data_IF_583039900216
#
_entry.id   IF_583039900216
#
_cell.length_a   1.000
_cell.length_b   1.000
_cell.length_c   1.000
_cell.angle_alpha   90.00
_cell.angle_beta   90.00
_cell.angle_gamma   90.00
#
_symmetry.space_group_name_H-M   'P 1'
#
loop_
_entity.id
_entity.type
_entity.pdbx_description
1 polymer ?
#
# COMPACT_ATOMS: atom_id res chain seq x y z
N UNK A 1 -39.46 10.24 -15.28
CA UNK A 1 -38.54 10.64 -16.40
C UNK A 1 -37.68 10.55 -15.39
N UNK A 2 -36.82 9.54 -15.47
CA UNK A 2 -35.32 10.05 -14.45
C UNK A 2 -34.48 11.15 -15.22
N UNK A 3 -33.88 11.78 -13.98
CA UNK A 3 -32.83 12.72 -14.97
C UNK A 3 -31.69 11.61 -15.27
N UNK A 4 -30.67 12.15 -15.84
CA UNK A 4 -29.53 11.73 -16.39
C UNK A 4 -28.50 11.32 -15.06
N UNK A 5 -27.97 10.19 -14.34
CA UNK A 5 -27.39 10.63 -13.47
C UNK A 5 -26.17 11.14 -14.02
N UNK A 6 -25.48 12.28 -13.49
CA UNK A 6 -23.89 13.40 -14.08
C UNK A 6 -23.20 12.16 -13.40
N UNK A 7 -22.08 12.04 -14.28
CA UNK A 7 -20.83 10.80 -13.88
C UNK A 7 -20.28 11.13 -12.93
N UNK A 8 -20.29 10.16 -12.29
CA UNK A 8 -18.81 10.19 -10.47
C UNK A 8 -17.66 10.71 -11.16
N UNK A 9 -16.99 11.71 -10.81
CA UNK A 9 -15.87 12.49 -10.77
C UNK A 9 -14.51 11.48 -10.21
N UNK A 10 -13.94 10.25 -11.28
CA UNK A 10 -13.05 9.54 -10.34
C UNK A 10 -11.60 10.25 -10.62
N UNK A 11 -10.28 9.29 -10.30
CA UNK A 11 -8.92 9.49 -10.23
C UNK A 11 -8.71 9.51 -11.74
N UNK A 12 -9.11 8.52 -12.11
CA UNK A 12 -8.88 8.86 -14.03
C UNK A 12 -9.52 9.28 -14.82
N UNK A 13 -10.55 9.85 -14.23
CA UNK A 13 -11.45 11.23 -15.41
C UNK A 13 -10.49 12.21 -14.89
N UNK A 14 -10.17 12.65 -13.50
CA UNK A 14 -9.32 13.98 -12.94
C UNK A 14 -8.30 13.75 -13.73
N UNK A 15 -7.50 12.72 -13.92
CA UNK A 15 -6.26 12.97 -14.88
C UNK A 15 -6.36 13.24 -16.70
N UNK A 16 -7.03 12.27 -17.13
CA UNK A 16 -7.78 12.63 -18.77
C UNK A 16 -8.32 14.39 -18.55
N UNK A 17 -8.89 14.62 -18.01
CA UNK A 17 -10.06 15.86 -17.87
C UNK A 17 -9.23 17.50 -17.29
N UNK A 18 -8.37 17.03 -16.47
CA UNK A 18 -7.54 18.27 -15.98
C UNK A 18 -6.19 18.51 -16.57
N UNK A 19 -5.76 19.34 -17.72
CA UNK A 19 -4.71 19.64 -17.85
C UNK A 19 -3.59 20.29 -16.94
N UNK A 20 -2.83 19.60 -16.88
CA UNK A 20 -1.98 20.45 -15.44
C UNK A 20 -1.42 21.84 -15.93
N UNK A 21 -1.12 22.12 -17.04
CA UNK A 21 -0.67 23.59 -17.07
C UNK A 21 -1.57 24.57 -17.47
N UNK A 22 -2.64 23.92 -17.38
CA UNK A 22 -4.04 24.88 -17.62
C UNK A 22 -4.18 25.06 -15.89
N UNK A 23 -4.01 24.63 -15.34
CA UNK A 23 -4.52 24.23 -13.86
C UNK A 23 -3.53 25.40 -13.11
N UNK A 24 -2.21 25.17 -13.17
CA UNK A 24 -1.25 25.52 -12.41
C UNK A 24 -1.45 27.42 -13.44
N UNK A 25 -1.41 27.77 -14.30
CA UNK A 25 -1.85 28.65 -14.43
C UNK A 25 -3.04 30.00 -14.35
N UNK A 26 -4.70 28.94 -14.04
CA UNK A 26 -5.49 29.14 -13.49
C UNK A 26 -5.25 29.80 -11.91
N UNK A 27 -4.23 29.22 -11.22
CA UNK A 27 -4.14 28.74 -9.89
C UNK A 27 -2.62 30.19 -9.74
N UNK A 28 -2.30 30.93 -10.83
CA UNK A 28 -1.38 32.20 -10.68
C UNK A 28 0.14 31.78 -10.97
N UNK A 29 0.48 30.69 -11.57
CA UNK A 29 1.70 30.50 -11.57
C UNK A 29 2.01 31.56 -13.30
N UNK A 30 3.28 31.55 -12.96
CA UNK A 30 3.77 32.14 -15.10
C UNK A 30 5.07 31.51 -15.03
N UNK A 31 4.65 30.88 -16.55
CA UNK A 31 5.64 30.18 -17.32
C UNK A 31 6.84 31.48 -17.45
N UNK A 32 7.77 30.27 -16.61
CA UNK A 32 9.41 30.94 -16.82
C UNK A 32 9.67 30.23 -18.24
N UNK A 33 9.84 30.88 -19.22
CA UNK A 33 10.58 30.76 -20.09
C UNK A 33 12.21 30.21 -20.62
N UNK A 34 12.67 31.34 -19.79
CA UNK A 34 14.20 31.31 -19.51
C UNK A 34 14.80 29.69 -18.66
N UNK A 35 13.50 29.34 -18.02
CA UNK A 35 14.01 28.15 -17.24
C UNK A 35 13.13 26.56 -17.83
N UNK A 36 12.98 27.11 -19.04
CA UNK A 36 12.35 26.18 -19.33
C UNK A 36 12.76 25.48 -20.26
N UNK A 37 12.83 24.32 -21.19
CA UNK A 37 14.06 23.69 -21.95
C UNK A 37 13.76 22.04 -22.38
N UNK A 38 14.53 21.45 -23.31
CA UNK A 38 14.33 20.29 -23.46
C UNK A 38 15.82 19.29 -22.82
N UNK A 39 15.03 17.93 -21.96
CA UNK A 39 15.89 17.29 -21.42
C UNK A 39 15.97 16.10 -22.33
N UNK A 40 17.06 15.24 -21.86
CA UNK A 40 17.29 13.75 -23.33
C UNK A 40 16.48 12.40 -21.81
N UNK A 41 15.90 12.91 -21.00
CA UNK A 41 15.26 11.65 -20.75
C UNK A 41 13.68 12.03 -20.65
N UNK A 42 13.47 13.54 -20.27
CA UNK A 42 11.82 13.63 -20.01
C UNK A 42 11.13 14.49 -21.27
N UNK A 43 12.00 14.89 -22.44
CA UNK A 43 11.72 15.49 -23.50
C UNK A 43 11.56 17.11 -23.01
N UNK A 44 10.30 17.83 -23.61
CA UNK A 44 10.22 19.60 -23.61
C UNK A 44 9.62 19.27 -22.28
N UNK A 45 10.27 20.25 -21.29
CA UNK A 45 9.60 20.96 -20.34
C UNK A 45 9.41 22.04 -19.91
N UNK A 46 8.89 22.21 -18.96
CA UNK A 46 8.02 23.49 -18.85
C UNK A 46 8.23 23.86 -17.25
N UNK A 47 8.37 25.37 -17.15
CA UNK A 47 9.24 25.66 -15.62
C UNK A 47 8.24 26.80 -15.18
N UNK A 48 7.39 26.65 -14.45
CA UNK A 48 6.37 27.19 -13.94
C UNK A 48 6.69 28.11 -12.49
N UNK A 49 6.69 29.70 -12.44
CA UNK A 49 6.84 30.39 -10.65
C UNK A 49 5.55 30.69 -10.05
N UNK A 50 5.20 30.18 -9.34
CA UNK A 50 3.62 31.00 -8.56
C UNK A 50 4.52 32.61 -8.24
N UNK A 51 2.99 33.03 -8.74
CA UNK A 51 2.90 35.13 -9.14
C UNK A 51 4.69 35.44 -9.53
N UNK A 52 5.12 34.50 -10.55
CA UNK A 52 6.61 35.00 -10.55
C UNK A 52 7.50 34.36 -9.76
N UNK A 53 7.49 34.01 -8.84
CA UNK A 53 9.02 34.25 -7.47
C UNK A 53 8.90 32.43 -7.85
N UNK A 54 9.74 31.90 -7.48
CA UNK A 54 10.08 30.71 -7.43
C UNK A 54 10.70 30.18 -5.83
N UNK A 55 10.93 31.35 -5.15
CA UNK A 55 10.86 31.10 -4.28
C UNK A 55 9.45 31.11 -3.15
N UNK A 56 8.45 31.40 -3.97
CA UNK A 56 7.15 30.96 -2.97
C UNK A 56 6.62 28.82 -3.37
N UNK A 57 7.02 29.50 -4.60
CA UNK A 57 6.49 27.78 -4.99
C UNK A 57 6.72 27.76 -6.61
N UNK A 58 7.93 26.54 -7.01
CA UNK A 58 8.15 26.15 -8.79
C UNK A 58 7.66 24.77 -8.87
N UNK A 59 7.24 24.83 -10.16
CA UNK A 59 6.69 23.40 -10.97
C UNK A 59 7.48 23.08 -11.93
N UNK A 60 7.77 21.89 -12.32
CA UNK A 60 8.31 21.48 -13.87
C UNK A 60 7.11 20.87 -14.41
N UNK A 61 6.98 20.89 -15.61
CA UNK A 61 5.94 19.88 -15.31
C UNK A 61 6.06 19.63 -17.26
N UNK A 62 6.02 18.14 -17.89
CA UNK A 62 6.38 17.61 -18.84
C UNK A 62 5.17 16.69 -19.50
N UNK A 63 5.51 16.61 -20.47
CA UNK A 63 4.45 15.63 -21.39
C UNK A 63 4.96 14.09 -21.10
N UNK A 64 4.68 12.66 -20.19
CA UNK A 64 4.93 11.75 -20.22
C UNK A 64 4.45 11.09 -21.96
N UNK A 65 5.01 9.66 -22.26
CA UNK A 65 5.12 8.71 -23.57
C UNK A 65 3.67 8.90 -23.31
N UNK A 66 3.48 8.37 -21.96
CA UNK A 66 1.50 7.94 -22.28
C UNK A 66 0.51 9.12 -22.74
N UNK A 67 1.17 10.23 -22.65
CA UNK A 67 0.82 11.69 -23.00
C UNK A 67 -0.15 12.58 -21.98
N UNK A 68 0.42 11.95 -20.44
CA UNK A 68 -0.32 12.21 -19.16
C UNK A 68 0.47 13.24 -19.22
N UNK A 69 0.35 14.80 -18.35
CA UNK A 69 1.48 15.38 -17.92
C UNK A 69 1.86 15.39 -16.45
N UNK A 70 3.19 14.81 -16.48
CA UNK A 70 3.72 14.60 -14.68
C UNK A 70 4.13 15.94 -14.26
N UNK A 71 4.37 16.47 -13.21
CA UNK A 71 5.34 17.42 -12.76
C UNK A 71 6.75 17.16 -11.87
N UNK A 72 7.19 17.94 -11.43
CA UNK A 72 8.43 17.62 -10.43
C UNK A 72 8.64 18.85 -10.05
N UNK A 73 8.86 19.21 -8.37
CA UNK A 73 9.72 20.38 -7.60
C UNK A 73 11.23 20.16 -7.78
N UNK A 74 12.30 20.76 -7.79
CA UNK A 74 13.25 21.08 -7.80
C UNK A 74 13.64 21.07 -6.27
N UNK A 75 13.23 22.02 -5.47
CA UNK A 75 13.40 22.38 -3.73
C UNK A 75 12.95 20.87 -3.07
N UNK A 76 11.86 20.20 -3.62
CA UNK A 76 11.35 18.99 -2.73
C UNK A 76 11.14 17.85 -3.43
N UNK A 77 12.32 16.63 -3.43
CA UNK A 77 11.86 15.57 -4.37
C UNK A 77 10.78 14.62 -3.91
N UNK A 78 9.96 14.90 -2.95
CA UNK A 78 8.41 14.49 -2.74
C UNK A 78 7.35 14.93 -3.51
N UNK A 79 7.56 16.32 -3.82
CA UNK A 79 6.85 17.18 -4.60
C UNK A 79 6.30 16.58 -6.34
N UNK A 80 5.95 16.02 -6.30
CA UNK A 80 5.74 15.36 -7.91
C UNK A 80 5.32 14.43 -8.19
N UNK A 81 4.62 13.95 -9.07
CA UNK A 81 3.81 13.18 -9.85
C UNK A 81 2.69 13.44 -10.79
N UNK A 82 1.48 13.24 -11.01
CA UNK A 82 0.31 13.59 -11.52
C UNK A 82 -0.09 15.14 -10.99
N UNK A 83 -1.43 14.91 -11.89
CA UNK A 83 -2.21 16.66 -11.09
C UNK A 83 -2.93 16.17 -9.86
N UNK A 84 -3.23 14.77 -9.91
CA UNK A 84 -3.74 14.33 -8.44
C UNK A 84 -2.37 14.51 -7.52
N UNK A 85 -1.39 14.48 -7.71
CA UNK A 85 -0.61 14.15 -6.46
C UNK A 85 -0.29 15.78 -6.28
N UNK A 86 0.10 16.76 -7.41
CA UNK A 86 -0.03 18.27 -7.18
C UNK A 86 -1.28 18.57 -5.98
N UNK A 87 -2.31 18.84 -6.64
CA UNK A 87 -3.47 18.92 -5.72
C UNK A 87 -3.59 18.33 -4.58
N UNK A 88 -3.22 17.18 -4.16
CA UNK A 88 -3.01 16.66 -2.98
C UNK A 88 -1.82 17.19 -1.78
N UNK A 89 -0.29 17.57 -2.83
CA UNK A 89 0.67 18.10 -1.85
C UNK A 89 0.41 19.60 -1.72
N UNK A 90 -0.58 20.56 -2.41
CA UNK A 90 -0.71 21.33 -2.32
C UNK A 90 -1.84 21.63 -0.85
N UNK A 91 -2.74 21.07 -0.90
CA UNK A 91 -3.33 20.60 -0.05
C UNK A 91 -2.96 20.44 1.75
N UNK A 92 -1.65 19.74 1.48
CA UNK A 92 -1.05 19.08 2.87
C UNK A 92 -0.22 20.16 3.18
N UNK A 93 0.24 20.75 2.12
CA UNK A 93 1.03 21.63 2.08
C UNK A 93 0.95 23.19 1.68
N UNK A 94 -0.02 23.98 1.95
CA UNK A 94 -0.57 25.17 1.72
C UNK A 94 0.37 26.31 1.32
N UNK A 95 1.23 26.45 0.27
CA UNK A 95 2.24 27.28 -0.54
C UNK A 95 1.06 28.49 -1.33
N UNK A 96 0.24 27.70 -2.00
CA UNK A 96 -0.26 28.55 -2.75
C UNK A 96 -2.06 29.13 -2.53
N UNK A 97 -2.66 29.86 -2.86
CA UNK A 97 -4.12 30.14 -2.90
C UNK A 97 -5.02 29.64 -3.78
N UNK A 98 -6.18 29.28 -3.93
CA UNK A 98 -7.19 28.79 -4.50
C UNK A 98 -6.99 27.12 -4.36
N UNK A 99 -6.78 26.34 -3.92
CA UNK A 99 -6.44 25.24 -3.38
C UNK A 99 -6.73 25.00 -1.60
N UNK A 100 -7.39 23.84 -1.37
CA UNK A 100 -7.71 23.61 0.17
C UNK A 100 -8.39 22.70 0.34
N UNK A 101 -8.08 22.13 1.89
CA UNK A 101 -8.71 21.40 2.23
C UNK A 101 -10.30 21.43 2.60
N UNK A 102 -10.94 20.31 1.97
CA UNK A 102 -12.48 20.48 2.17
C UNK A 102 -12.86 20.53 3.72
N UNK A 103 -13.62 21.06 4.62
CA UNK A 103 -13.45 21.06 5.82
C UNK A 103 -14.74 19.41 6.01
N UNK A 104 -14.43 18.62 7.58
CA UNK A 104 -14.36 17.20 7.21
C UNK A 104 -14.70 16.56 6.49
N UNK A 105 -14.05 16.64 5.59
CA UNK A 105 -13.44 15.93 4.42
C UNK A 105 -11.96 14.96 4.51
N UNK A 106 -11.53 13.84 4.02
CA UNK A 106 -10.50 13.36 3.89
C UNK A 106 -9.54 14.17 2.73
N UNK A 107 -8.58 13.71 2.97
CA UNK A 107 -7.27 14.10 1.43
C UNK A 107 -7.81 14.12 0.27
N UNK A 108 -8.23 13.28 0.02
CA UNK A 108 -8.74 12.41 -1.69
C UNK A 108 -9.91 13.01 -1.22
N UNK A 109 -11.41 13.25 -0.74
CA UNK A 109 -12.39 13.82 -1.28
C UNK A 109 -12.27 15.33 -1.51
N UNK A 110 -10.80 16.26 -0.64
CA UNK A 110 -10.22 17.40 -0.96
C UNK A 110 -9.68 17.29 -2.50
N UNK A 111 -9.11 16.82 -2.93
CA UNK A 111 -8.35 16.04 -4.21
C UNK A 111 -9.42 16.48 -4.99
N UNK A 112 -10.62 15.64 -5.13
CA UNK A 112 -11.72 15.27 -5.88
C UNK A 112 -12.30 17.02 -5.39
N UNK A 113 -12.66 17.48 -4.90
CA UNK A 113 -13.43 18.83 -4.50
C UNK A 113 -13.11 19.99 -5.38
N UNK A 114 -11.65 20.14 -5.34
CA UNK A 114 -10.70 20.89 -5.79
C UNK A 114 -10.83 20.60 -7.36
N UNK A 115 -10.67 19.78 -7.76
CA UNK A 115 -10.88 19.19 -9.48
C UNK A 115 -12.08 19.45 -9.74
N UNK A 116 -13.55 19.24 -9.05
CA UNK A 116 -14.59 19.24 -9.66
C UNK A 116 -14.88 21.24 -9.99
N UNK A 117 -13.92 21.79 -8.54
CA UNK A 117 -14.33 23.05 -8.92
C UNK A 117 -13.17 24.02 -10.02
N UNK A 118 -12.56 23.35 -10.20
CA UNK A 118 -11.40 23.55 -11.58
C UNK A 118 -12.30 23.14 -12.57
N UNK A 119 -12.97 22.46 -12.40
CA UNK A 119 -13.79 21.80 -13.78
C UNK A 119 -14.99 22.34 -14.02
N UNK A 120 -15.80 23.57 -13.24
CA UNK A 120 -16.84 23.96 -12.71
C UNK A 120 -18.10 23.33 -12.79
N UNK A 121 -17.74 21.59 -12.58
CA UNK A 121 -18.93 20.78 -12.22
C UNK A 121 -19.53 21.42 -10.95
N UNK A 122 -21.13 20.68 -10.92
CA UNK A 122 -21.67 21.31 -10.03
C UNK A 122 -21.45 20.55 -8.52
N UNK A 123 -21.58 21.19 -7.39
CA UNK A 123 -21.20 20.43 -6.09
C UNK A 123 -22.23 18.89 -6.13
N UNK A 124 -21.84 17.60 -5.94
CA UNK A 124 -22.74 16.39 -5.66
C UNK A 124 -23.73 16.20 -4.44
N UNK A 125 -24.89 16.36 -4.97
CA UNK A 125 -26.33 16.63 -4.26
C UNK A 125 -25.81 15.68 -2.92
N UNK A 126 -26.21 15.95 -1.68
CA UNK A 126 -25.97 15.60 -0.47
C UNK A 126 -27.24 14.52 -0.08
N UNK A 127 -26.71 13.45 -0.80
CA UNK A 127 -27.58 11.99 -0.19
C UNK A 127 -26.72 11.55 1.12
N UNK A 128 -28.02 11.64 2.01
CA UNK A 128 -27.75 10.76 3.26
C UNK A 128 -27.56 9.63 2.97
N UNK A 129 -26.42 9.23 2.86
CA UNK A 129 -26.35 7.56 2.86
C UNK A 129 -24.93 7.35 3.23
N UNK A 130 -24.55 5.85 3.83
CA UNK A 130 -23.05 5.92 4.14
C UNK A 130 -22.08 5.47 3.18
N UNK A 131 -21.30 6.49 3.22
CA UNK A 131 -20.33 6.31 1.70
C UNK A 131 -19.60 5.78 2.13
N UNK A 132 -19.60 4.22 2.57
CA UNK A 132 -18.15 3.76 2.40
C UNK A 132 -18.64 2.37 1.73
N UNK A 133 -19.25 1.81 1.00
CA UNK A 133 -18.97 0.62 0.64
C UNK A 133 -19.53 0.71 -1.02
N UNK A 134 -19.41 1.58 -1.94
CA UNK A 134 -19.43 1.62 -3.20
C UNK A 134 -17.68 1.19 -3.61
N UNK A 135 -16.68 0.25 -3.18
CA UNK A 135 -16.06 0.06 -4.38
C UNK A 135 -15.94 -0.01 -5.61
N UNK A 136 -15.11 0.46 -6.29
CA UNK A 136 -15.20 0.68 -7.85
C UNK A 136 -16.03 -0.85 -8.75
N UNK A 137 -17.04 -0.76 -9.01
CA UNK A 137 -17.30 -1.95 -9.73
C UNK A 137 -16.95 -2.18 -11.03
N UNK A 138 -16.12 -3.29 -11.15
CA UNK A 138 -15.60 -3.23 -12.42
C UNK A 138 -16.24 -3.03 -13.57
N UNK A 139 -16.28 -2.47 -14.09
CA UNK A 139 -17.39 -2.60 -15.84
C UNK A 139 -17.69 -4.40 -16.17
N UNK A 140 -18.80 -3.64 -15.87
CA UNK A 140 -19.27 -5.11 -16.05
C UNK A 140 -19.22 -5.40 -17.53
N UNK A 141 -17.95 -6.33 -18.04
CA UNK A 141 -17.40 -7.12 -19.30
C UNK A 141 -18.58 -8.13 -19.14
N UNK A 142 -19.33 -8.78 -20.15
CA UNK A 142 -20.16 -10.02 -20.11
C UNK A 142 -19.50 -11.15 -19.82
N UNK A 143 -20.07 -11.73 -19.04
CA UNK A 143 -19.11 -13.48 -18.80
C UNK A 143 -18.06 -13.68 -19.64
N UNK A 144 -18.08 -13.31 -21.02
CA UNK A 144 -17.28 -14.10 -22.10
C UNK A 144 -15.88 -13.00 -21.70
N UNK A 145 -15.65 -12.10 -21.33
CA UNK A 145 -14.39 -10.96 -21.33
C UNK A 145 -13.57 -11.52 -20.93
N UNK A 146 -12.28 -11.93 -21.43
CA UNK A 146 -10.99 -12.27 -20.74
C UNK A 146 -10.26 -10.94 -21.21
N UNK A 147 -9.99 -10.26 -19.99
CA UNK A 147 -9.05 -8.63 -19.62
C UNK A 147 -7.70 -8.87 -20.90
N UNK A 148 -7.53 -8.38 -21.14
CA UNK A 148 -6.41 -7.90 -22.58
C UNK A 148 -4.91 -8.39 -21.49
N UNK A 149 -5.00 -8.14 -20.29
CA UNK A 149 -3.64 -8.85 -19.81
C UNK A 149 -3.46 -10.07 -19.75
N UNK A 150 -4.68 -11.14 -19.63
CA UNK A 150 -4.61 -12.68 -19.68
C UNK A 150 -4.09 -13.08 -21.01
N UNK A 151 -4.58 -12.43 -22.10
CA UNK A 151 -4.63 -12.86 -23.61
C UNK A 151 -2.66 -13.05 -23.28
N UNK A 152 -1.70 -12.08 -22.76
CA UNK A 152 -0.68 -12.49 -22.93
C UNK A 152 0.12 -13.39 -22.28
N UNK A 153 -1.04 -14.58 -21.47
CA UNK A 153 -0.39 -15.58 -20.27
C UNK A 153 -0.34 -16.72 -20.81
N UNK A 154 0.40 -17.78 -20.13
CA UNK A 154 -0.11 -18.84 -20.86
C UNK A 154 0.51 -19.44 -19.41
N UNK A 155 0.05 -20.91 -19.58
CA UNK A 155 0.44 -22.09 -18.00
C UNK A 155 2.12 -21.97 -17.58
N UNK A 156 2.15 -21.59 -16.38
CA UNK A 156 3.65 -21.86 -16.32
C UNK A 156 4.90 -23.08 -16.87
N UNK A 157 5.75 -22.76 -17.83
CA UNK A 157 6.14 -23.34 -18.90
C UNK A 157 7.93 -22.69 -18.47
N UNK A 158 7.81 -21.51 -18.57
CA UNK A 158 9.37 -21.16 -18.06
C UNK A 158 9.67 -20.43 -16.70
N UNK A 159 9.84 -21.26 -15.71
CA UNK A 159 9.99 -21.10 -14.29
C UNK A 159 11.55 -20.65 -14.05
N UNK A 160 12.91 -20.30 -14.76
CA UNK A 160 13.89 -20.10 -14.95
C UNK A 160 14.04 -18.95 -14.01
N UNK A 161 13.14 -17.84 -13.60
CA UNK A 161 13.15 -16.74 -12.99
C UNK A 161 12.61 -17.49 -11.48
N UNK A 162 12.22 -18.13 -11.08
CA UNK A 162 11.48 -19.10 -10.22
C UNK A 162 12.69 -19.59 -9.41
N UNK A 163 13.10 -20.46 -10.26
CA UNK A 163 14.40 -21.10 -9.82
C UNK A 163 15.54 -20.19 -9.76
N UNK A 164 15.75 -19.39 -10.04
CA UNK A 164 17.17 -18.48 -9.68
C UNK A 164 16.47 -17.93 -8.61
N UNK A 165 15.33 -17.72 -7.96
CA UNK A 165 14.51 -17.13 -6.89
C UNK A 165 14.80 -18.28 -5.17
N UNK A 166 15.78 -19.33 -5.53
CA UNK A 166 15.53 -20.58 -4.70
C UNK A 166 14.16 -21.56 -4.82
N UNK A 167 13.32 -21.41 -5.28
CA UNK A 167 11.86 -22.04 -5.69
C UNK A 167 12.10 -23.70 -6.75
N UNK A 168 11.95 -24.14 -5.45
CA UNK A 168 11.87 -26.11 -6.34
C UNK A 168 10.70 -26.22 -7.01
N UNK A 169 10.98 -27.12 -8.02
CA UNK A 169 9.81 -27.67 -8.87
C UNK A 169 8.99 -28.26 -7.76
N UNK A 170 9.13 -28.79 -7.18
CA UNK A 170 8.16 -29.44 -5.85
C UNK A 170 7.07 -28.18 -5.17
N UNK A 171 7.65 -27.23 -5.38
CA UNK A 171 7.22 -26.11 -4.65
C UNK A 171 5.89 -25.51 -5.37
N UNK A 172 6.87 -25.33 -6.84
CA UNK A 172 5.90 -24.86 -7.93
C UNK A 172 4.97 -25.64 -8.90
N UNK A 173 5.13 -27.08 -8.52
CA UNK A 173 4.13 -28.09 -8.96
C UNK A 173 2.90 -28.25 -7.86
N UNK A 174 3.00 -27.78 -6.80
CA UNK A 174 2.33 -28.03 -6.07
C UNK A 174 0.85 -27.49 -5.94
N UNK A 175 -0.24 -28.33 -5.62
CA UNK A 175 -1.79 -28.11 -5.54
C UNK A 175 -2.39 -26.36 -4.98
N UNK A 176 -1.30 -26.05 -4.32
CA UNK A 176 -1.69 -24.74 -3.88
C UNK A 176 -1.02 -23.46 -4.90
N UNK A 177 -0.41 -23.90 -5.73
CA UNK A 177 0.25 -22.83 -6.74
C UNK A 177 -0.17 -22.95 -8.13
N UNK A 178 -0.97 -24.16 -8.42
CA UNK A 178 -0.98 -24.56 -10.18
C UNK A 178 -2.24 -23.89 -10.75
N UNK A 179 -2.17 -22.87 -11.72
CA UNK A 179 -2.58 -21.85 -12.21
C UNK A 179 -2.88 -20.55 -11.34
N UNK A 180 -1.62 -20.19 -10.47
CA UNK A 180 -1.98 -19.35 -9.69
C UNK A 180 -0.24 -18.69 -9.75
N UNK A 181 0.50 -18.92 -10.57
CA UNK A 181 1.96 -18.75 -10.97
C UNK A 181 1.44 -18.88 -13.39
N UNK A 182 1.90 -18.07 -13.75
CA UNK A 182 1.53 -18.04 -15.11
C UNK A 182 3.17 -17.41 -15.70
N UNK A 183 3.28 -17.69 -17.32
CA UNK A 183 4.37 -16.92 -17.96
C UNK A 183 3.27 -15.55 -18.37
N UNK A 184 4.03 -14.45 -18.53
CA UNK A 184 3.67 -13.64 -19.12
C UNK A 184 4.67 -13.01 -20.44
N UNK A 185 3.99 -13.46 -21.44
CA UNK A 185 4.96 -13.01 -23.03
C UNK A 185 4.73 -11.40 -23.37
N UNK A 186 6.11 -10.74 -23.46
CA UNK A 186 5.99 -9.29 -23.71
C UNK A 186 7.05 -9.22 -25.13
N UNK A 187 6.25 -8.84 -26.24
CA UNK A 187 7.17 -8.90 -27.21
C UNK A 187 6.98 -6.94 -28.04
N UNK A 188 8.26 -6.38 -28.44
CA UNK A 188 7.83 -5.36 -28.93
C UNK A 188 9.26 -4.96 -29.83
N UNK A 189 9.06 -4.15 -30.69
CA UNK A 189 10.18 -3.38 -31.27
C UNK A 189 11.02 -2.26 -30.71
N UNK A 190 12.73 -2.47 -31.23
CA UNK A 190 13.60 -1.64 -30.50
C UNK A 190 13.41 -0.27 -30.99
N UNK A 191 13.82 1.34 -31.28
CA UNK A 191 13.87 2.26 -32.23
C UNK A 191 14.53 2.41 -33.07
N UNK A 192 15.56 1.09 -33.48
CA UNK A 192 16.34 0.47 -34.70
C UNK A 192 15.23 -0.38 -35.30
N UNK A 193 14.26 -1.03 -34.70
CA UNK A 193 13.64 -1.81 -35.91
C UNK A 193 13.71 -3.12 -35.54
N UNK A 194 14.19 -3.55 -34.70
CA UNK A 194 14.73 -4.60 -34.27
C UNK A 194 13.62 -5.05 -33.51
N UNK A 195 13.10 -6.53 -33.12
CA UNK A 195 12.12 -6.93 -32.67
C UNK A 195 12.82 -7.85 -31.53
N UNK A 196 12.31 -8.02 -30.32
CA UNK A 196 12.32 -8.54 -29.26
C UNK A 196 11.20 -9.19 -28.30
N UNK A 197 11.39 -10.19 -27.54
CA UNK A 197 10.36 -10.75 -26.91
C UNK A 197 11.15 -11.45 -25.49
N UNK A 198 10.42 -11.38 -24.84
CA UNK A 198 10.81 -12.04 -23.52
C UNK A 198 9.61 -12.89 -22.45
N UNK A 199 10.24 -13.54 -22.04
CA UNK A 199 8.51 -14.17 -20.98
C UNK A 199 9.25 -13.89 -19.75
N UNK A 200 8.04 -13.47 -19.06
CA UNK A 200 8.33 -12.85 -17.90
C UNK A 200 7.25 -13.90 -17.05
N UNK A 201 7.81 -13.75 -15.40
CA UNK A 201 6.68 -14.07 -14.18
C UNK A 201 5.48 -13.79 -14.49
N UNK A 202 4.37 -13.86 -14.41
CA UNK A 202 3.34 -13.51 -14.03
C UNK A 202 2.91 -13.69 -12.84
N UNK A 203 1.36 -13.46 -11.91
CA UNK A 203 1.14 -13.52 -10.51
C UNK A 203 -0.64 -12.81 -10.84
N UNK A 204 -1.72 -13.67 -11.18
CA UNK A 204 -2.81 -13.36 -10.79
C UNK A 204 -3.38 -12.85 -9.70
N UNK A 205 -4.07 -11.36 -9.78
CA UNK A 205 -4.32 -10.54 -8.88
C UNK A 205 -6.05 -10.57 -8.90
N UNK A 206 -6.20 -11.17 -7.85
CA UNK A 206 -7.55 -11.51 -7.37
C UNK A 206 -8.67 -10.70 -6.47
N UNK A 207 -9.64 -10.21 -6.99
CA UNK A 207 -11.03 -9.16 -6.35
C UNK A 207 -12.08 -9.68 -6.48
N UNK A 208 -13.12 -9.85 -5.11
CA UNK A 208 -14.06 -10.03 -5.13
C UNK A 208 -14.41 -11.87 -6.12
N UNK A 209 -13.18 -12.56 -5.85
CA UNK A 209 -13.25 -14.13 -6.60
C UNK A 209 -12.90 -13.91 -8.19
N UNK A 210 -12.94 -12.74 -8.94
CA UNK A 210 -12.30 -12.36 -10.28
C UNK A 210 -11.02 -11.93 -10.19
N UNK A 211 -10.49 -12.65 -10.71
CA UNK A 211 -9.09 -11.55 -11.86
C UNK A 211 -9.38 -10.66 -12.46
N UNK A 212 -8.33 -9.63 -11.93
CA UNK A 212 -8.71 -8.25 -11.96
C UNK A 212 -7.44 -7.66 -12.18
N UNK A 213 -6.03 -8.07 -12.50
CA UNK A 213 -5.13 -8.05 -12.63
C UNK A 213 -4.15 -8.71 -13.02
N UNK A 214 -2.31 -8.56 -12.69
CA UNK A 214 -1.28 -9.48 -13.13
C UNK A 214 -0.29 -8.86 -12.36
N UNK A 215 0.10 -8.94 -11.56
CA UNK A 215 1.25 -8.73 -11.20
C UNK A 215 3.08 -8.98 -11.75
N UNK A 216 3.70 -8.66 -13.02
CA UNK A 216 4.81 -9.00 -13.84
C UNK A 216 6.09 -8.96 -12.68
N UNK A 217 7.11 -10.00 -13.15
CA UNK A 217 8.38 -10.50 -12.41
C UNK A 217 9.15 -10.97 -13.52
N UNK A 218 10.35 -9.97 -13.75
CA UNK A 218 11.35 -10.86 -14.07
C UNK A 218 12.77 -9.92 -13.24
N UNK A 219 13.95 -10.94 -14.25
CA UNK A 219 15.47 -10.37 -13.78
C UNK A 219 15.36 -8.73 -13.73
N UNK A 220 15.59 -8.09 -12.66
CA UNK A 220 15.81 -6.38 -12.77
C UNK A 220 14.62 -5.47 -13.19
N UNK A 221 12.92 -6.28 -13.34
CA UNK A 221 11.68 -6.09 -13.69
C UNK A 221 10.86 -6.01 -12.51
N UNK A 222 9.58 -5.45 -11.96
CA UNK A 222 8.88 -5.24 -11.35
C UNK A 222 7.60 -4.53 -11.56
N UNK A 223 6.09 -4.91 -12.27
CA UNK A 223 5.42 -3.89 -12.48
C UNK A 223 4.09 -4.74 -12.85
N UNK A 224 3.03 -3.84 -13.23
CA UNK A 224 1.69 -4.44 -13.10
C UNK A 224 1.46 -4.32 -14.83
N UNK A 225 0.32 -5.49 -14.91
CA UNK A 225 0.04 -4.88 -16.47
C UNK A 225 -0.84 -4.06 -16.36
N UNK A 226 -1.30 -3.56 -17.74
CA UNK A 226 -2.14 -2.40 -17.47
C UNK A 226 -3.50 -3.01 -17.28
N UNK A 227 -4.41 -2.17 -16.47
CA UNK A 227 -5.67 -1.53 -16.58
C UNK A 227 -5.65 -2.70 -15.14
N UNK A 228 -4.81 -2.98 -14.25
CA UNK A 228 -4.64 -3.95 -13.06
C UNK A 228 -5.29 -3.15 -12.30
N UNK A 229 -6.09 -4.17 -11.37
CA UNK A 229 -7.17 -3.36 -9.64
C UNK A 229 -6.00 -3.79 -8.81
N UNK A 230 -4.78 -2.87 -8.82
CA UNK A 230 -3.72 -2.99 -7.79
C UNK A 230 -4.13 -2.54 -6.21
N UNK A 231 -4.89 -1.52 -6.21
CA UNK A 231 -5.36 -1.17 -5.16
C UNK A 231 -6.18 -1.52 -4.10
N UNK A 232 -6.88 -3.10 -4.74
CA UNK A 232 -7.98 -3.93 -4.09
C UNK A 232 -7.75 -5.54 -4.40
N UNK A 233 -6.52 -5.24 -5.34
CA UNK A 233 -6.69 -6.81 -5.85
C UNK A 233 -5.18 -7.73 -4.82
N UNK A 234 -5.22 -8.63 -4.77
CA UNK A 234 -4.54 -9.51 -4.15
C UNK A 234 -4.02 -11.09 -4.64
N UNK A 235 -3.06 -11.60 -4.78
CA UNK A 235 -2.41 -12.51 -5.23
C UNK A 235 -2.99 -13.67 -4.25
N UNK A 236 -3.67 -14.82 -4.75
CA UNK A 236 -4.10 -16.15 -3.71
C UNK A 236 -3.67 -17.24 -4.49
N UNK A 237 -3.24 -17.88 -3.62
CA UNK A 237 -3.07 -19.30 -3.87
C UNK A 237 -4.17 -20.18 -3.85
N UNK A 238 -4.00 -21.43 -4.08
CA UNK A 238 -5.59 -22.09 -3.89
C UNK A 238 -5.91 -22.55 -2.85
N UNK A 239 -7.12 -22.63 -2.65
CA UNK A 239 -7.42 -23.36 -1.20
C UNK A 239 -7.48 -24.66 -1.53
N UNK A 240 -8.25 -25.62 -0.43
CA UNK A 240 -8.17 -26.79 0.33
C UNK A 240 -9.65 -27.06 0.88
N UNK A 241 -9.73 -28.18 0.73
CA UNK A 241 -11.18 -28.37 2.03
C UNK A 241 -10.92 -27.95 3.33
N UNK A 242 -9.66 -28.33 3.79
CA UNK A 242 -9.34 -28.58 4.94
C UNK A 242 -8.36 -27.15 5.24
N UNK A 243 -8.93 -25.72 4.57
CA UNK A 243 -7.95 -24.69 4.42
C UNK A 243 -8.96 -23.83 5.52
N UNK A 244 -8.01 -23.69 7.33
CA UNK A 244 -8.26 -22.84 7.89
C UNK A 244 -7.50 -21.56 8.28
N UNK A 245 -6.24 -21.35 7.60
CA UNK A 245 -5.59 -20.39 8.06
C UNK A 245 -5.02 -20.07 7.01
N UNK A 246 -5.23 -18.20 6.82
CA UNK A 246 -4.85 -17.44 5.75
C UNK A 246 -3.21 -17.47 6.72
N UNK A 247 -2.40 -17.45 5.05
CA UNK A 247 -1.00 -16.36 5.81
C UNK A 247 -0.77 -15.46 4.52
N UNK A 248 -0.47 -14.17 4.95
CA UNK A 248 -0.42 -12.89 4.28
C UNK A 248 0.88 -12.40 4.27
N UNK A 249 1.36 -12.55 3.08
CA UNK A 249 2.83 -11.72 3.04
C UNK A 249 2.99 -10.24 1.48
N UNK A 250 3.83 -10.17 1.56
CA UNK A 250 4.03 -8.79 0.73
C UNK A 250 4.33 -9.11 -0.51
N UNK A 251 4.73 -10.22 -1.18
CA UNK A 251 5.34 -10.93 -2.54
C UNK A 251 4.49 -12.28 -2.44
N UNK A 252 4.35 -12.67 -3.29
CA UNK A 252 3.67 -13.79 -4.35
C UNK A 252 4.90 -14.95 -4.12
N UNK A 253 6.35 -14.25 -3.61
CA UNK A 253 7.32 -14.81 -4.35
C UNK A 253 7.67 -15.27 -2.19
N UNK A 254 7.50 -14.61 -1.99
CA UNK A 254 7.68 -14.65 -0.37
C UNK A 254 6.65 -15.88 0.26
N UNK A 255 5.35 -15.98 -0.06
CA UNK A 255 4.55 -16.76 0.09
C UNK A 255 5.00 -18.19 -0.59
N UNK A 256 5.31 -18.25 -1.05
CA UNK A 256 5.93 -19.58 -2.70
C UNK A 256 7.45 -19.83 -1.27
N UNK A 257 7.97 -19.00 -1.00
CA UNK A 257 9.09 -19.48 -0.55
C UNK A 257 8.75 -19.68 1.20
N UNK A 258 7.76 -19.08 1.85
CA UNK A 258 7.04 -19.14 3.03
C UNK A 258 6.61 -20.59 2.85
N UNK A 259 5.71 -21.01 2.07
CA UNK A 259 5.56 -22.68 1.82
C UNK A 259 6.88 -23.45 1.47
N UNK A 260 7.72 -23.11 1.12
CA UNK A 260 8.30 -23.84 0.91
C UNK A 260 9.82 -24.52 2.22
N UNK A 261 9.62 -23.67 3.05
CA UNK A 261 10.60 -24.12 3.96
C UNK A 261 9.57 -24.40 5.66
N UNK A 262 8.16 -24.13 5.01
CA UNK A 262 7.38 -24.50 6.58
C UNK A 262 6.13 -25.54 6.00
N UNK A 263 5.65 -25.95 4.61
CA UNK A 263 5.10 -26.37 4.40
C UNK A 263 3.76 -26.42 5.41
N UNK A 264 3.02 -25.70 5.51
CA UNK A 264 1.76 -25.79 6.04
C UNK A 264 0.71 -26.57 5.25
N UNK A 265 -0.35 -27.21 5.77
CA UNK A 265 -1.03 -28.28 4.85
C UNK A 265 -2.08 -27.68 4.80
N UNK A 266 -2.81 -26.75 5.71
CA UNK A 266 -4.48 -25.65 5.63
C UNK A 266 -4.41 -24.35 5.67
N UNK A 267 -3.38 -24.39 4.56
CA UNK A 267 -2.83 -22.71 4.13
C UNK A 267 -3.63 -22.47 2.95
N UNK A 268 -4.04 -20.86 2.99
CA UNK A 268 -4.67 -20.24 1.68
C UNK A 268 -3.67 -19.03 1.93
N UNK A 269 -2.71 -18.73 0.84
CA UNK A 269 -1.76 -17.96 0.70
C UNK A 269 -2.31 -16.54 0.35
N UNK A 270 -2.14 -15.21 0.84
CA UNK A 270 -2.34 -14.21 0.10
C UNK A 270 -1.05 -13.04 -0.02
N UNK A 271 -0.78 -12.24 -1.14
CA UNK A 271 -0.20 -11.56 -1.02
C UNK A 271 -0.54 -10.17 -1.81
N UNK A 272 0.05 -9.24 -0.74
CA UNK A 272 -0.30 -7.90 -1.27
C UNK A 272 0.19 -7.01 -2.39
N UNK A 273 1.28 -8.07 -3.11
CA UNK A 273 1.95 -7.24 -4.38
C UNK A 273 2.83 -5.86 -3.65
N UNK A 274 3.07 -5.71 -3.34
CA UNK A 274 3.69 -4.59 -2.46
C UNK A 274 2.56 -3.66 -1.08
N UNK A 275 2.20 -2.52 -2.07
CA UNK A 275 1.51 -2.18 -1.45
C UNK A 275 0.23 -2.74 -0.40
N UNK A 276 0.11 -2.39 1.00
CA UNK A 276 -0.79 -2.85 1.47
C UNK A 276 -1.74 -1.22 1.83
N UNK A 277 -2.98 -1.52 1.17
CA UNK A 277 -4.23 -0.16 0.95
C UNK A 277 -5.27 -0.75 1.94
N UNK A 278 -5.97 0.03 2.41
CA UNK A 278 -6.90 0.17 3.08
C UNK A 278 -8.54 -1.30 2.42
N UNK A 279 -8.27 -0.87 0.92
CA UNK A 279 -9.26 -1.97 0.20
C UNK A 279 -8.84 -3.08 0.62
N UNK A 280 -7.45 -3.28 0.44
CA UNK A 280 -6.89 -4.95 0.26
C UNK A 280 -6.86 -5.65 1.79
N UNK A 281 -7.11 -4.73 3.18
CA UNK A 281 -7.32 -5.02 4.30
C UNK A 281 -8.74 -5.40 4.84
N UNK A 282 -10.00 -4.89 3.65
CA UNK A 282 -11.54 -4.94 3.25
C UNK A 282 -11.33 -6.24 3.06
N UNK A 283 -10.54 -6.73 1.30
CA UNK A 283 -10.59 -7.90 1.26
C UNK A 283 -9.90 -8.97 1.88
N UNK A 284 -8.49 -8.89 2.80
CA UNK A 284 -8.47 -9.75 3.25
C UNK A 284 -9.35 -9.97 4.52
N UNK A 285 -10.42 -9.41 5.39
CA UNK A 285 -11.17 -9.13 6.15
C UNK A 285 -12.65 -10.04 5.64
N UNK A 286 -12.66 -10.02 4.42
CA UNK A 286 -13.77 -10.76 3.45
C UNK A 286 -13.08 -11.78 3.09
N UNK A 287 -12.10 -12.73 2.78
CA UNK A 287 -11.48 -13.66 2.71
C UNK A 287 -11.95 -14.50 4.50
N UNK A 288 -11.34 -13.68 5.25
CA UNK A 288 -11.20 -14.48 6.66
C UNK A 288 -12.63 -14.67 6.96
N UNK A 289 -13.86 -13.94 6.20
CA UNK A 289 -15.26 -13.99 6.87
C UNK A 289 -15.76 -15.09 6.28
N UNK A 290 -15.56 -15.02 5.11
CA UNK A 290 -16.25 -15.75 3.59
C UNK A 290 -15.62 -17.42 3.77
N UNK A 291 -14.25 -17.54 3.85
CA UNK A 291 -13.77 -18.81 4.31
C UNK A 291 -13.90 -19.35 5.58
N UNK A 292 -14.52 -18.81 5.97
CA UNK A 292 -14.53 -19.27 7.93
C UNK A 292 -12.63 -19.50 8.20
N UNK A 293 -12.15 -18.62 8.06
CA UNK A 293 -10.39 -18.79 8.19
C UNK A 293 -10.93 -18.58 9.73
N UNK A 294 -9.66 -19.64 10.67
CA UNK A 294 -9.72 -19.66 12.12
C UNK A 294 -8.97 -18.73 12.63
N UNK A 295 -7.88 -18.58 11.74
CA UNK A 295 -6.10 -18.54 12.39
C UNK A 295 -5.73 -17.07 10.90
N UNK A 296 -4.63 -16.18 11.03
CA UNK A 296 -4.36 -15.10 10.22
C UNK A 296 -2.98 -14.91 10.62
N UNK A 297 -1.75 -15.82 9.50
CA UNK A 297 -0.27 -15.04 10.51
C UNK A 297 -0.08 -14.00 9.18
N UNK A 298 0.33 -13.10 9.89
CA UNK A 298 1.14 -11.57 9.57
C UNK A 298 2.41 -12.51 8.54
N UNK A 299 3.15 -13.00 7.44
CA UNK A 299 4.23 -13.06 7.23
C UNK A 299 4.79 -12.16 6.00
N UNK A 300 4.50 -11.05 6.74
CA UNK A 300 5.06 -9.64 6.05
C UNK A 300 6.85 -9.68 6.50
N UNK A 301 7.42 -8.70 5.33
CA UNK A 301 9.13 -8.68 5.85
C UNK A 301 9.48 -8.37 7.34
N UNK A 302 10.80 -9.06 7.61
CA UNK A 302 11.10 -8.57 8.85
C UNK A 302 12.33 -7.12 8.93
N UNK A 303 11.65 -6.17 8.66
CA UNK A 303 11.63 -4.64 8.44
C UNK A 303 10.84 -3.99 8.79
N UNK A 304 11.77 -2.81 8.92
CA UNK A 304 10.44 -1.47 9.93
C UNK A 304 8.97 -1.01 9.07
N UNK A 305 9.22 -1.73 7.26
CA UNK A 305 7.85 -1.38 6.76
C UNK A 305 6.90 -2.25 6.72
N UNK A 306 7.57 -3.69 7.17
CA UNK A 306 6.76 -4.75 7.25
C UNK A 306 6.53 -5.03 8.78
N UNK A 307 6.94 -4.52 9.52
CA UNK A 307 6.35 -4.26 10.80
C UNK A 307 4.92 -3.37 10.97
N UNK A 308 5.43 -2.12 10.25
CA UNK A 308 3.98 -0.84 9.76
C UNK A 308 2.73 -1.53 9.76
N UNK A 309 3.18 -2.96 8.41
CA UNK A 309 2.22 -3.09 7.68
C UNK A 309 1.31 -4.45 8.33
N UNK A 310 2.12 -4.68 9.68
CA UNK A 310 1.53 -5.76 10.90
C UNK A 310 0.39 -4.74 11.39
N UNK A 311 1.01 -4.34 11.80
CA UNK A 311 -0.30 -2.46 12.75
C UNK A 311 -1.22 -2.09 11.54
N UNK A 312 -0.80 -1.88 10.51
CA UNK A 312 -2.50 -2.07 9.91
C UNK A 312 -3.12 -2.78 9.71
N UNK A 313 -2.82 -4.17 9.37
CA UNK A 313 -3.71 -5.52 9.34
C UNK A 313 -4.47 -5.40 10.62
N UNK A 314 -3.38 -5.53 11.81
CA UNK A 314 -3.96 -6.01 12.80
C UNK A 314 -4.87 -4.38 13.17
N UNK A 315 -4.94 -3.44 13.07
CA UNK A 315 -5.59 -2.38 13.03
C UNK A 315 -7.20 -2.92 12.36
N UNK A 316 -7.10 -3.03 11.10
CA UNK A 316 -8.02 -3.30 10.10
C UNK A 316 -8.72 -5.05 11.01
N UNK A 317 -8.18 -5.76 11.23
CA UNK A 317 -8.63 -7.38 11.67
C UNK A 317 -9.17 -6.85 13.01
N UNK A 318 -9.40 -6.04 13.36
CA UNK A 318 -10.10 -5.85 14.96
C UNK A 318 -11.63 -6.20 14.69
N UNK A 319 -11.66 -6.83 15.99
CA UNK A 319 -13.59 -6.67 15.80
C UNK A 319 -14.56 -5.72 15.96
N UNK A 320 -15.38 -5.49 15.27
CA UNK A 320 -16.09 -4.54 15.36
C UNK A 320 -16.65 -3.47 16.44
N UNK A 321 -16.53 -4.56 17.77
CA UNK A 321 -16.54 -3.73 19.18
C UNK A 321 -15.51 -3.30 19.66
N UNK A 322 -14.28 -3.20 19.39
CA UNK A 322 -13.45 -2.16 18.99
C UNK A 322 -12.59 -1.58 17.84
N UNK A 323 -13.04 -0.90 17.01
CA UNK A 323 -12.48 -0.75 15.85
C UNK A 323 -11.12 0.52 16.24
N UNK A 324 -10.16 -0.34 15.41
CA UNK A 324 -8.95 0.65 15.36
C UNK A 324 -8.81 1.44 14.04
N UNK A 325 -7.69 2.22 13.85
CA UNK A 325 -7.53 3.25 13.32
C UNK A 325 -5.91 3.89 13.00
N UNK A 326 -5.39 3.42 11.69
CA UNK A 326 -4.40 4.06 11.98
C UNK A 326 -4.36 5.55 11.27
N UNK A 327 -4.21 6.02 12.26
CA UNK A 327 -4.19 7.67 11.93
C UNK A 327 -3.18 8.39 11.15
N UNK A 328 -2.91 9.81 11.10
CA UNK A 328 -1.68 10.12 10.23
C UNK A 328 -0.82 9.65 10.60
N UNK A 329 -0.03 9.33 9.73
CA UNK A 329 1.56 9.09 9.65
C UNK A 329 2.47 9.95 9.88
N UNK A 330 2.65 10.98 11.61
CA UNK A 330 3.77 11.47 11.69
C UNK A 330 5.00 11.13 11.29
N UNK A 331 6.20 11.90 11.31
CA UNK A 331 7.51 11.39 11.16
C UNK A 331 7.95 10.73 12.21
N UNK A 332 8.20 9.70 11.51
CA UNK A 332 9.18 8.98 13.03
C UNK A 332 8.03 8.27 13.79
N UNK A 333 6.72 8.20 13.70
CA UNK A 333 5.66 8.01 14.49
C UNK A 333 4.68 6.92 13.87
N UNK A 334 4.09 6.04 14.22
CA UNK A 334 2.73 5.13 14.23
C UNK A 334 1.83 5.79 14.72
N UNK A 335 0.06 6.41 14.65
CA UNK A 335 -0.37 6.79 15.31
C UNK A 335 -1.83 5.70 15.47
N UNK A 336 -1.79 4.94 16.28
CA UNK A 336 -3.41 4.01 16.08
C UNK A 336 -4.48 4.39 17.27
N UNK A 337 -5.44 5.21 16.57
CA UNK A 337 -6.64 5.50 17.39
C UNK A 337 -7.35 3.67 17.66
N UNK A 338 -7.51 3.81 19.01
CA UNK A 338 -8.37 2.98 19.54
C UNK A 338 -10.06 3.25 19.91
N UNK A 339 -10.73 3.16 19.87
CA UNK A 339 -12.52 3.11 20.18
C UNK A 339 -12.40 2.00 21.15
N UNK A 340 -12.95 2.31 22.59
CA UNK A 340 -13.07 0.66 23.14
C UNK A 340 -14.43 1.00 24.28
N UNK A 341 -15.33 0.72 24.25
CA UNK A 341 -16.30 0.99 26.12
C UNK A 341 -15.59 0.25 26.66
N UNK A 342 -15.07 -1.03 26.46
CA UNK A 342 -13.78 -1.69 28.15
C UNK A 342 -12.95 -1.02 28.32
N UNK A 343 -12.92 -0.35 29.21
CA UNK A 343 -12.16 0.37 29.81
C UNK A 343 -10.80 -0.88 30.33
N UNK A 344 -11.15 -1.72 31.20
CA UNK A 344 -10.34 -2.74 31.36
C UNK A 344 -9.62 -3.42 29.83
N UNK A 345 -9.85 -2.96 28.78
CA UNK A 345 -9.14 -3.56 27.64
C UNK A 345 -7.47 -2.16 27.36
N UNK A 346 -8.25 -1.02 27.81
CA UNK A 346 -7.24 -0.12 27.17
C UNK A 346 -6.16 0.25 28.55
N UNK A 347 -6.84 -0.19 29.86
CA UNK A 347 -5.73 -0.22 30.90
C UNK A 347 -4.77 -1.42 30.65
N UNK A 348 -5.02 -2.70 30.24
CA UNK A 348 -3.94 -3.30 30.10
C UNK A 348 -3.31 -3.24 28.76
N UNK A 349 -3.36 -2.82 27.81
CA UNK A 349 -2.74 -1.95 27.15
C UNK A 349 -2.00 -0.46 27.24
N UNK A 350 -2.49 0.11 27.97
CA UNK A 350 -1.65 0.93 29.29
C UNK A 350 -0.37 1.02 29.78
N UNK A 351 -1.00 -0.18 30.78
CA UNK A 351 0.31 -1.21 31.35
C UNK A 351 1.37 -1.99 30.78
N UNK A 352 0.57 -2.80 29.78
CA UNK A 352 1.65 -3.03 29.22
C UNK A 352 2.75 -2.20 28.30
N UNK A 353 1.98 -1.06 27.64
CA UNK A 353 3.04 0.06 27.09
C UNK A 353 3.67 0.57 28.49
N UNK A 354 3.57 0.74 29.59
CA UNK A 354 4.03 1.37 30.30
C UNK A 354 5.40 0.67 30.79
N UNK A 355 5.04 -0.69 31.04
CA UNK A 355 6.14 -1.63 31.34
C UNK A 355 7.67 -1.79 30.55
N UNK A 356 6.97 -1.76 29.06
CA UNK A 356 8.00 -1.62 28.47
C UNK A 356 8.88 -0.33 27.99
N UNK A 357 8.07 0.35 28.31
CA UNK A 357 8.61 2.11 28.46
C UNK A 357 9.69 2.04 29.38
N UNK A 358 9.07 1.61 30.68
CA UNK A 358 10.70 1.20 31.78
C UNK A 358 11.91 0.56 31.57
N UNK A 359 11.53 -1.12 30.63
CA UNK A 359 12.27 -1.64 30.33
C UNK A 359 13.15 -0.88 29.77
N UNK A 360 12.72 0.03 28.22
CA UNK A 360 13.43 0.53 27.38
C UNK A 360 14.20 1.44 28.32
N UNK A 361 13.62 2.31 28.96
CA UNK A 361 14.39 3.57 29.59
C UNK A 361 16.05 2.94 30.57
N UNK A 362 15.60 1.42 31.27
CA UNK A 362 16.34 0.86 31.96
C UNK A 362 17.33 0.45 31.17
N UNK A 363 17.73 -0.31 29.91
CA UNK A 363 18.10 -0.59 29.03
C UNK A 363 18.96 0.73 28.53
N UNK A 364 18.71 1.77 27.98
CA UNK A 364 19.24 3.30 27.90
C UNK A 364 20.22 3.44 28.88
N UNK A 365 19.81 3.50 30.30
CA UNK A 365 20.16 4.03 31.16
C UNK A 365 21.57 3.29 31.86
N UNK A 366 21.29 1.95 31.63
CA UNK A 366 22.43 1.15 31.58
C UNK A 366 23.52 1.13 30.25
N UNK A 367 23.22 1.53 29.12
CA UNK A 367 24.12 1.46 27.79
C UNK A 367 24.69 2.84 28.19
N UNK A 368 23.99 4.04 28.35
CA UNK A 368 25.01 5.16 28.36
C UNK A 368 25.25 5.47 29.59
N UNK A 369 25.46 5.08 30.65
CA UNK A 369 26.16 5.51 32.02
C UNK A 369 25.43 6.77 32.67
N UNK A 370 23.93 7.31 32.01
CA UNK A 370 23.70 8.18 32.11
C UNK A 370 22.31 8.27 32.93
N UNK A 371 21.77 9.53 33.63
CA UNK A 371 20.22 9.55 34.27
C UNK A 371 19.84 10.16 33.35
N UNK A 372 18.36 9.14 32.37
CA UNK A 372 17.63 9.28 31.37
C UNK A 372 16.78 11.01 31.74
N UNK A 373 16.91 11.70 32.68
CA UNK A 373 15.99 12.64 32.82
C UNK A 373 16.63 13.67 32.32
N UNK A 374 17.75 13.24 31.72
CA UNK A 374 19.02 14.60 31.01
C UNK A 374 19.04 14.38 29.70
N UNK A 375 18.22 13.00 29.56
CA UNK A 375 18.01 13.03 27.56
C UNK A 375 17.00 13.20 26.94
N UNK A 376 16.76 14.44 25.93
CA UNK A 376 15.64 14.43 25.66
C UNK A 376 15.21 14.12 24.56
N UNK A 377 16.26 13.01 23.57
CA UNK A 377 15.78 11.79 22.61
C UNK A 377 15.57 10.90 23.60
N UNK A 378 14.95 10.56 24.49
CA UNK A 378 14.00 9.62 25.00
C UNK A 378 12.82 9.31 25.02
N UNK A 379 12.27 10.80 25.06
CA UNK A 379 10.96 10.74 25.55
C UNK A 379 10.23 10.70 23.53
N UNK A 380 10.77 10.85 22.59
CA UNK A 380 10.84 10.30 21.06
C UNK A 380 11.08 8.98 21.14
N UNK A 381 11.38 8.03 21.89
CA UNK A 381 11.31 6.78 21.79
C UNK A 381 10.54 5.96 22.39
N UNK A 382 10.05 6.54 23.33
CA UNK A 382 8.31 5.74 23.93
C UNK A 382 7.57 6.03 23.28
N UNK A 383 6.30 4.69 23.88
CA UNK A 383 5.07 5.07 23.27
C UNK A 383 4.29 5.66 24.23
N UNK A 384 3.45 6.52 23.74
CA UNK A 384 3.13 7.83 24.25
C UNK A 384 1.42 7.46 23.77
N UNK A 385 0.47 7.65 25.03
CA UNK A 385 -1.04 7.42 24.97
C UNK A 385 -1.65 8.72 25.26
N UNK A 386 -2.74 9.08 24.61
CA UNK A 386 -3.39 9.86 25.02
C UNK A 386 -4.97 9.82 24.79
N UNK A 387 -5.66 10.11 25.62
CA UNK A 387 -7.12 9.96 25.50
C UNK A 387 -7.71 10.99 24.79
N UNK A 388 -8.30 11.07 23.88
CA UNK A 388 -8.66 12.03 22.68
C UNK A 388 -10.54 11.79 22.64
N UNK A 389 -10.72 11.21 23.66
CA UNK A 389 -12.31 11.47 23.63
C UNK A 389 -13.21 10.37 24.50
N UNK A 390 -14.42 10.35 25.15
CA UNK A 390 -14.94 9.08 25.77
C UNK A 390 -14.33 7.98 26.31
N UNK A 391 -14.59 7.57 24.64
CA UNK A 391 -13.57 6.37 24.98
C UNK A 391 -12.74 6.07 23.63
N UNK A 392 -12.23 6.52 23.27
CA UNK A 392 -10.80 7.43 22.00
C UNK A 392 -10.24 7.56 23.05
N UNK A 393 -8.87 6.41 22.41
CA UNK A 393 -8.05 6.78 22.88
C UNK A 393 -6.72 6.59 21.75
N UNK A 394 -5.78 7.62 21.33
CA UNK A 394 -4.75 7.32 20.68
C UNK A 394 -3.03 7.20 21.12
N UNK A 395 -2.75 6.20 20.50
CA UNK A 395 -1.47 5.38 20.69
C UNK A 395 0.03 5.84 19.63
N UNK A 396 0.68 6.97 20.15
CA UNK A 396 1.60 6.88 19.58
C UNK A 396 2.79 6.10 19.84
N UNK A 397 3.45 5.55 18.49
CA UNK A 397 4.21 4.47 18.39
C UNK A 397 5.44 4.87 17.79
N UNK A 398 6.76 4.93 18.59
CA UNK A 398 7.65 5.24 17.69
C UNK A 398 7.89 4.11 16.51
N UNK A 399 8.36 4.67 15.56
CA UNK A 399 8.96 3.91 14.09
C UNK A 399 10.12 2.94 14.64
N UNK A 400 10.23 2.23 14.93
CA UNK A 400 11.73 1.49 15.21
C UNK A 400 11.13 -0.21 15.60
N UNK A 401 11.72 -0.64 15.62
CA UNK A 401 11.25 -2.32 14.51
C UNK A 401 11.02 -3.43 16.15
N UNK A 402 11.46 -3.24 17.06
CA UNK A 402 11.56 -3.71 18.51
C UNK A 402 10.08 -3.43 18.69
N UNK A 403 10.16 -1.19 18.94
CA UNK A 403 8.69 -1.40 19.38
C UNK A 403 7.76 -1.39 18.79
N UNK A 404 7.34 -1.66 17.75
CA UNK A 404 6.26 -1.98 16.43
C UNK A 404 6.09 -3.59 16.72
N UNK A 405 6.96 -4.16 16.76
CA UNK A 405 6.92 -5.48 17.22
C UNK A 405 6.58 -6.22 18.40
N UNK A 406 6.70 -5.35 19.47
CA UNK A 406 5.92 -5.15 21.11
C UNK A 406 5.00 -4.41 20.75
N UNK A 407 4.40 -3.38 20.28
CA UNK A 407 3.04 -3.11 19.94
C UNK A 407 2.30 -3.65 19.28
N UNK A 408 2.67 -4.03 18.39
CA UNK A 408 1.91 -5.63 17.20
C UNK A 408 1.20 -6.07 18.21
N UNK A 409 2.38 -6.91 19.37
CA UNK A 409 2.05 -8.41 20.27
C UNK A 409 0.91 -7.85 21.18
N UNK A 410 0.99 -6.62 21.84
CA UNK A 410 -0.16 -5.90 23.00
C UNK A 410 -1.13 -5.79 22.30
N UNK A 411 -1.16 -5.41 20.93
CA UNK A 411 -2.93 -5.09 20.53
C UNK A 411 -3.25 -6.60 20.40
N UNK A 412 -2.68 -7.67 19.96
CA UNK A 412 -3.07 -9.31 19.70
C UNK A 412 -3.83 -9.29 20.64
N UNK A 413 -2.62 -9.45 21.88
CA UNK A 413 -2.84 -10.38 23.10
C UNK A 413 -3.73 -9.19 24.12
N UNK A 414 -4.46 -8.39 23.75
CA UNK A 414 -4.92 -7.32 24.40
C UNK A 414 -6.65 -7.21 24.05
N UNK A 415 -6.86 -7.21 22.17
CA UNK A 415 -8.13 -6.61 22.19
C UNK A 415 -8.79 -8.25 20.89
N UNK A 416 -10.32 -8.55 20.82
CA UNK A 416 -10.53 -9.70 19.96
C UNK A 416 -10.49 -8.67 18.77
N UNK A 417 -10.05 -9.85 17.80
CA UNK A 417 -9.90 -9.87 16.07
C UNK A 417 -10.74 -10.72 15.76
N UNK A 418 -11.14 -10.59 14.41
CA UNK A 418 -12.17 -11.56 13.62
C UNK A 418 -11.04 -12.57 13.08
N UNK A 419 -10.26 -12.69 13.85
CA UNK A 419 -9.81 -14.97 13.91
C UNK A 419 -8.51 -14.35 14.76
N UNK A 420 -7.86 -15.73 15.28
CA UNK A 420 -6.94 -15.59 16.00
C UNK A 420 -5.72 -14.83 14.52
N UNK A 421 -4.90 -14.12 15.18
CA UNK A 421 -3.61 -13.27 15.00
C UNK A 421 -2.45 -14.01 15.21
N UNK A 422 -1.57 -14.04 14.56
CA UNK A 422 -0.35 -14.69 14.68
C UNK A 422 0.79 -14.05 13.47
N UNK A 423 1.66 -13.12 14.58
CA UNK A 423 2.47 -12.15 13.72
C UNK A 423 4.03 -13.65 13.67
N UNK A 424 4.27 -13.78 12.04
CA UNK A 424 5.25 -14.96 11.90
C UNK A 424 6.53 -14.20 11.05
N UNK A 425 7.58 -13.77 11.66
CA UNK A 425 8.84 -13.03 11.08
C UNK A 425 10.14 -14.36 10.38
N UNK A 426 10.33 -13.73 8.94
CA UNK A 426 11.66 -14.53 8.69
C UNK A 426 13.00 -14.05 9.85
N UNK A 427 13.96 -14.95 9.20
CA UNK A 427 15.01 -14.70 9.69
C UNK A 427 15.86 -13.29 9.06
N UNK A 428 16.05 -13.34 7.86
CA UNK A 428 15.96 -12.49 7.18
C UNK A 428 15.58 -11.58 7.24
N UNK A 429 15.78 -10.26 6.11
CA UNK A 429 14.63 -9.49 5.69
C UNK A 429 13.22 -10.15 5.28
N UNK A 430 13.05 -10.96 4.57
CA UNK A 430 12.30 -11.68 3.74
C UNK A 430 12.53 -13.17 3.63
N UNK A 431 10.82 -13.50 3.56
CA UNK A 431 10.78 -15.14 2.86
C UNK A 431 11.74 -15.45 2.26
N UNK A 432 12.07 -14.78 0.85
CA UNK A 432 12.73 -15.39 0.24
C UNK A 432 14.14 -15.20 0.50
N UNK A 433 14.56 -14.32 0.91
CA UNK A 433 16.20 -14.36 1.41
C UNK A 433 16.53 -15.60 2.30
N UNK A 434 15.55 -15.40 3.75
CA UNK A 434 15.80 -16.66 3.66
C UNK A 434 16.15 -18.39 3.35
N UNK A 435 14.83 -18.40 2.30
CA UNK A 435 15.25 -19.43 1.44
C UNK A 435 16.39 -19.75 0.91
N UNK A 436 16.86 -18.65 0.39
CA UNK A 436 18.43 -18.47 -0.12
C UNK A 436 19.08 -18.96 0.10
N UNK A 437 19.20 -18.24 1.59
CA UNK A 437 20.60 -18.22 3.15
C UNK A 437 20.38 -20.19 2.96
N UNK A 438 19.09 -20.19 3.31
CA UNK A 438 19.00 -21.99 3.77
C UNK A 438 19.49 -22.89 2.63
N UNK A 439 19.82 -22.83 1.05
CA UNK A 439 19.69 -23.44 0.31
C UNK A 439 21.48 -23.04 -0.19
N UNK A 440 22.08 -22.18 0.62
CA UNK A 440 23.29 -21.88 0.94
C UNK A 440 24.00 -22.96 1.79
N UNK A 441 23.39 -23.07 3.22
CA UNK A 441 24.02 -23.79 3.70
C UNK A 441 24.05 -25.28 3.69
N UNK A 442 22.83 -25.56 2.80
CA UNK A 442 22.84 -27.11 2.60
C UNK A 442 23.39 -27.55 1.27
N UNK A 443 23.97 -26.53 0.48
CA UNK A 443 24.83 -27.06 -0.65
C UNK A 443 26.56 -26.88 -0.14
N UNK A 444 27.03 -26.39 1.27
CA UNK A 444 28.14 -26.68 1.77
C UNK A 444 28.22 -27.74 2.64
N UNK A 445 27.21 -28.50 2.98
CA UNK A 445 27.13 -29.53 4.06
C UNK A 445 27.45 -30.73 3.28
#
# INVERSE_FOLDING_TARGET
MQQPREPELNFNQVKKDINLVDLVLTLGYQHNRAKSGLDVEKGKFHTFDYRGNSRLDQVIIYKAPSGDFLYFNRADDRDKGSVIDFLKHRIENPRIDGISAAPGKNIWASVIENARRFLNLPAPARTNAPQLQRAIEPVQHGDNYVPDFLQKTTPLNDARYLVARGLSAETLASSHFVGRILNHHHSGQTKDGREYSFVNTAFPQVYNDRIVGLEIKANGFKGQAADSLNSSALWLSNSGPRTNTLIVSESAIDSLSHYQLKRPANALYASTSGQLTDNKIAEIKRLVESHNLKTVKLALDNNLEGHQFDTRLIAGLAHVATPMRIERNLPGLVTVGIYSQENGLIAKLHRDTKEYNQRLTEEYRKAAGVDPVTVPTLTSELINAAKVGENSYQFHVPKRLDTLAFFNQALINTFPMVAKLEVEKSRANDWNDQLKESRLVTAQA
#
